data_IF_979580473469
#
_entry.id   IF_979580473469
#
_cell.length_a   1.000
_cell.length_b   1.000
_cell.length_c   1.000
_cell.angle_alpha   90.00
_cell.angle_beta   90.00
_cell.angle_gamma   90.00
#
_symmetry.space_group_name_H-M   'P 1'
#
loop_
_entity.id
_entity.type
_entity.pdbx_description
1 polymer ?
#
# COMPACT_ATOMS: atom_id res chain seq x y z
N UNK A 1 -20.30 -16.40 4.30
CA UNK A 1 -19.14 -15.38 4.09
C UNK A 1 -18.60 -15.31 5.51
N UNK A 2 -17.13 -15.94 5.04
CA UNK A 2 -16.47 -15.85 6.17
C UNK A 2 -15.57 -14.25 6.06
N UNK A 3 -15.80 -13.52 7.25
CA UNK A 3 -14.52 -12.27 7.46
C UNK A 3 -13.46 -12.90 7.21
N UNK A 4 -12.70 -12.10 6.36
CA UNK A 4 -11.26 -12.34 5.92
C UNK A 4 -10.35 -12.00 7.91
N UNK A 5 -9.56 -12.76 8.14
CA UNK A 5 -8.86 -12.26 9.47
C UNK A 5 -8.11 -10.71 9.05
N UNK A 6 -8.11 -9.78 10.35
CA UNK A 6 -7.33 -8.88 10.08
C UNK A 6 -6.02 -8.75 11.30
N UNK A 7 -4.57 -8.15 10.78
CA UNK A 7 -3.45 -8.47 11.64
C UNK A 7 -3.51 -6.81 11.97
N UNK A 8 -3.24 -7.01 13.65
CA UNK A 8 -3.07 -5.43 13.93
C UNK A 8 -1.95 -5.51 14.54
N UNK A 9 -1.42 -3.95 14.17
CA UNK A 9 -0.08 -4.27 14.85
C UNK A 9 0.05 -3.26 16.15
N UNK A 10 0.18 -3.31 17.15
CA UNK A 10 -0.21 -2.36 18.09
C UNK A 10 0.63 -2.33 18.86
N UNK A 11 1.29 -0.82 18.82
CA UNK A 11 3.02 0.18 19.28
C UNK A 11 2.80 0.84 20.56
N UNK A 12 3.52 0.56 21.36
CA UNK A 12 3.60 1.98 22.94
C UNK A 12 4.74 2.34 22.76
N UNK A 13 4.61 3.85 22.33
CA UNK A 13 5.54 4.72 22.05
C UNK A 13 6.56 5.08 23.10
N UNK A 14 6.06 5.01 24.60
CA UNK A 14 7.35 4.68 26.09
C UNK A 14 6.60 3.60 26.46
N UNK A 15 7.47 2.81 27.83
CA UNK A 15 7.04 1.76 28.43
C UNK A 15 5.69 2.24 29.44
N UNK A 16 5.72 2.97 29.18
CA UNK A 16 3.95 3.69 30.48
C UNK A 16 3.07 4.57 29.47
N UNK A 17 3.24 4.31 28.32
CA UNK A 17 1.87 4.60 27.60
C UNK A 17 1.00 4.01 27.02
N UNK A 18 -0.27 3.83 26.94
CA UNK A 18 -0.94 3.40 25.87
C UNK A 18 -0.93 2.54 24.66
N UNK A 19 -0.82 0.92 24.22
CA UNK A 19 -1.20 1.01 22.97
C UNK A 19 -1.56 1.55 22.10
N UNK A 20 -1.27 1.89 20.78
CA UNK A 20 -1.94 2.13 19.73
C UNK A 20 -1.79 1.47 18.82
N UNK A 21 -2.70 1.28 17.65
CA UNK A 21 -3.01 0.41 16.43
C UNK A 21 -2.26 1.88 15.26
N UNK A 22 -0.96 0.78 15.30
CA UNK A 22 -0.29 1.32 13.99
C UNK A 22 -0.17 0.85 12.73
N UNK A 23 -1.09 0.01 13.03
CA UNK A 23 -1.61 -1.06 11.03
C UNK A 23 -2.83 -1.41 11.76
N UNK A 24 -3.99 -1.73 10.26
CA UNK A 24 -4.89 -2.54 10.68
C UNK A 24 -4.91 -3.45 9.19
N UNK A 25 -4.73 -4.43 8.81
CA UNK A 25 -4.71 -5.09 7.85
C UNK A 25 -5.37 -6.09 7.38
N UNK A 26 -6.55 -6.38 6.50
CA UNK A 26 -6.93 -6.91 5.96
C UNK A 26 -5.97 -8.23 5.08
N UNK A 27 -5.77 -9.59 5.82
CA UNK A 27 -4.96 -10.92 4.77
C UNK A 27 -5.98 -11.28 3.67
N UNK A 28 -5.25 -11.26 2.78
CA UNK A 28 -5.78 -12.03 1.58
C UNK A 28 -6.21 -13.49 1.62
N UNK A 29 -7.23 -13.90 1.27
CA UNK A 29 -7.73 -15.43 1.58
C UNK A 29 -6.89 -16.34 1.85
N UNK A 30 -6.01 -16.17 0.25
CA UNK A 30 -5.03 -17.23 0.19
C UNK A 30 -3.78 -16.77 1.08
N UNK A 31 -3.29 -16.03 1.86
CA UNK A 31 -2.53 -15.63 2.76
C UNK A 31 -1.81 -17.09 3.46
N UNK A 32 -1.09 -17.40 3.54
CA UNK A 32 -0.16 -18.32 4.49
C UNK A 32 1.05 -17.67 5.14
N UNK A 33 0.47 -17.05 6.61
CA UNK A 33 1.02 -16.29 7.42
C UNK A 33 2.63 -17.22 7.89
N UNK A 34 3.56 -16.39 7.51
CA UNK A 34 5.07 -17.60 7.93
C UNK A 34 4.54 -17.55 9.71
N UNK A 35 5.70 -18.83 9.89
CA UNK A 35 5.88 -18.94 11.68
C UNK A 35 6.72 -17.71 12.24
N UNK A 36 6.17 -16.90 13.19
CA UNK A 36 7.28 -15.92 14.25
C UNK A 36 7.34 -16.66 15.53
N UNK A 37 8.34 -16.50 16.75
CA UNK A 37 8.70 -17.25 17.38
C UNK A 37 7.26 -16.87 18.28
N UNK A 38 7.41 -17.69 19.13
CA UNK A 38 6.11 -17.73 20.56
C UNK A 38 5.66 -16.37 21.43
N UNK A 39 4.70 -15.86 21.32
CA UNK A 39 5.18 -14.85 22.84
C UNK A 39 5.25 -14.80 23.59
N UNK A 40 6.16 -16.56 24.51
CA UNK A 40 6.87 -16.50 25.18
C UNK A 40 8.26 -16.45 25.18
N UNK A 41 8.88 -16.24 23.79
CA UNK A 41 9.74 -15.79 23.86
C UNK A 41 9.88 -14.74 22.69
N UNK A 42 9.04 -14.31 22.28
CA UNK A 42 9.19 -12.77 21.31
C UNK A 42 9.84 -13.00 20.00
N UNK A 43 9.32 -12.76 19.21
CA UNK A 43 10.08 -12.00 17.76
C UNK A 43 10.59 -11.08 17.83
N UNK A 44 12.14 -11.13 17.40
CA UNK A 44 12.93 -10.09 17.13
C UNK A 44 12.27 -8.74 15.98
N UNK A 45 12.06 -7.21 16.17
CA UNK A 45 12.25 -6.32 15.08
C UNK A 45 13.45 -6.45 15.03
N UNK A 46 13.20 -6.11 13.60
CA UNK A 46 14.24 -5.94 12.40
C UNK A 46 14.12 -4.13 12.39
N UNK A 47 15.27 -3.79 12.12
CA UNK A 47 15.80 -2.29 11.79
C UNK A 47 15.43 -1.87 10.03
N UNK A 48 14.32 -0.73 10.09
CA UNK A 48 13.83 -0.58 9.22
C UNK A 48 14.46 -0.21 7.84
N UNK A 49 16.30 -0.61 8.14
CA UNK A 49 17.43 -0.55 7.46
C UNK A 49 17.93 -2.13 6.98
N UNK A 50 17.47 -2.87 7.61
CA UNK A 50 17.86 -4.50 7.93
C UNK A 50 18.47 -4.67 6.31
N UNK A 51 19.41 -5.08 6.11
CA UNK A 51 20.15 -5.85 5.23
C UNK A 51 20.07 -7.15 5.16
N UNK A 52 19.26 -7.26 5.98
CA UNK A 52 19.55 -9.34 6.42
C UNK A 52 18.37 -9.51 5.20
N UNK A 53 17.63 -8.85 5.00
CA UNK A 53 16.30 -9.22 4.13
C UNK A 53 16.71 -8.91 2.27
N UNK A 54 16.01 -9.66 1.40
CA UNK A 54 15.77 -9.42 -0.25
C UNK A 54 15.72 -7.92 -0.32
N UNK A 55 14.51 -7.31 0.47
CA UNK A 55 14.80 -5.80 0.05
C UNK A 55 14.47 -5.65 1.65
N UNK A 56 15.22 -4.57 2.34
CA UNK A 56 14.97 -3.95 3.14
C UNK A 56 13.93 -3.06 3.58
N UNK A 57 13.00 -3.07 5.10
CA UNK A 57 11.70 -2.66 5.32
C UNK A 57 11.46 -1.56 4.70
N UNK A 58 12.54 -0.50 4.70
CA UNK A 58 12.01 1.16 4.08
C UNK A 58 12.11 0.79 2.89
N UNK A 59 12.72 0.30 1.66
CA UNK A 59 12.85 0.41 0.54
C UNK A 59 11.16 -1.01 0.11
N UNK A 60 10.50 -1.28 0.82
CA UNK A 60 9.79 -2.87 0.27
C UNK A 60 8.48 -1.63 -0.47
N UNK A 61 8.11 -1.22 0.31
CA UNK A 61 6.90 0.12 0.27
C UNK A 61 7.36 0.97 -1.67
N UNK A 62 8.93 1.40 -1.25
CA UNK A 62 8.66 2.15 -3.08
C UNK A 62 8.87 1.05 -3.55
N UNK A 63 9.89 -0.19 -3.83
CA UNK A 63 9.81 -1.15 -4.46
C UNK A 63 8.53 -1.77 -5.34
N UNK A 64 7.77 -1.54 -3.97
CA UNK A 64 6.21 -2.07 -4.26
C UNK A 64 5.24 -0.83 -5.16
N UNK A 65 5.53 0.28 -4.71
CA UNK A 65 5.18 1.15 -5.42
C UNK A 65 5.45 1.32 -7.25
N UNK A 66 6.56 0.99 -7.24
CA UNK A 66 7.41 0.82 -8.69
C UNK A 66 6.62 -0.27 -9.73
N UNK A 67 6.05 -1.18 -8.83
CA UNK A 67 5.82 -2.71 -9.70
C UNK A 67 4.28 -1.87 -9.84
N UNK A 68 3.91 -1.17 -9.16
CA UNK A 68 2.22 -0.52 -9.45
C UNK A 68 2.01 0.23 -10.49
N UNK A 69 3.05 1.07 -10.88
CA UNK A 69 3.39 2.04 -11.86
C UNK A 69 4.03 1.31 -13.25
N UNK A 70 5.27 0.58 -13.07
CA UNK A 70 5.67 0.20 -14.17
C UNK A 70 4.98 -1.13 -14.64
N UNK A 71 4.75 -2.35 -13.70
CA UNK A 71 4.57 -3.50 -13.76
C UNK A 71 5.81 -4.53 -14.43
N UNK A 72 5.54 -4.55 -15.35
CA UNK A 72 6.39 -6.01 -15.62
C UNK A 72 8.11 -5.13 -16.24
N UNK A 73 8.06 -3.97 -16.28
CA UNK A 73 9.21 -2.87 -16.87
C UNK A 73 9.91 -2.72 -14.92
N UNK A 74 9.32 -2.90 -14.37
CA UNK A 74 9.85 -2.42 -12.87
C UNK A 74 11.46 -3.54 -12.61
N UNK A 75 12.43 -2.70 -11.91
CA UNK A 75 13.45 -3.63 -11.87
C UNK A 75 13.14 -4.22 -10.62
N UNK A 76 11.83 -4.66 -9.61
CA UNK A 76 11.68 -5.11 -8.39
C UNK A 76 10.80 -6.27 -8.67
N UNK A 77 10.06 -5.96 -9.95
CA UNK A 77 8.90 -6.93 -10.60
C UNK A 77 9.70 -8.41 -9.82
N UNK A 78 10.72 -9.19 -10.72
CA UNK A 78 10.94 -10.36 -10.25
C UNK A 78 11.21 -10.99 -9.03
N UNK A 79 11.36 -10.00 -8.09
CA UNK A 79 12.00 -10.24 -6.26
C UNK A 79 10.77 -10.76 -5.55
N UNK A 80 9.13 -9.97 -6.48
CA UNK A 80 8.12 -10.33 -5.50
C UNK A 80 6.98 -11.35 -6.70
N UNK A 81 6.46 -12.02 -5.44
CA UNK A 81 5.50 -12.44 -6.35
C UNK A 81 3.88 -11.93 -6.60
N UNK A 82 3.82 -11.80 -7.80
CA UNK A 82 3.29 -10.97 -8.52
C UNK A 82 1.92 -11.71 -8.81
N UNK A 83 1.70 -13.44 -8.97
CA UNK A 83 0.60 -14.03 -9.23
C UNK A 83 -0.69 -13.94 -8.34
N UNK A 84 -1.50 -13.42 -8.57
CA UNK A 84 -2.80 -13.21 -7.79
C UNK A 84 -2.67 -11.90 -6.89
N UNK A 85 -2.31 -10.91 -7.12
CA UNK A 85 -1.71 -10.07 -6.19
C UNK A 85 -2.95 -9.57 -6.87
N UNK A 86 -3.89 -9.64 -5.50
CA UNK A 86 -5.32 -8.15 -6.01
C UNK A 86 -5.61 -6.97 -5.73
N UNK A 87 -4.38 -6.48 -5.09
CA UNK A 87 -4.12 -5.12 -5.25
C UNK A 87 -3.63 -4.20 -6.18
N UNK A 88 -2.48 -5.16 -6.84
CA UNK A 88 -2.15 -4.86 -8.40
C UNK A 88 -3.13 -4.95 -9.46
N UNK A 89 -3.92 -6.01 -9.14
CA UNK A 89 -5.24 -6.25 -10.01
C UNK A 89 -5.94 -4.75 -10.00
N UNK A 90 -6.41 -4.43 -8.73
CA UNK A 90 -7.51 -3.31 -8.52
C UNK A 90 -6.81 -1.94 -9.12
N UNK A 91 -5.37 -1.54 -8.60
CA UNK A 91 -4.54 -0.31 -8.74
C UNK A 91 -3.08 -0.77 -9.37
N UNK A 92 -3.01 -1.51 -10.03
CA UNK A 92 -2.11 -1.33 -11.00
C UNK A 92 -1.67 -0.65 -12.39
N UNK A 93 -0.54 -0.80 -12.75
CA UNK A 93 -0.90 0.31 -14.19
C UNK A 93 -1.84 -0.54 -15.42
N UNK A 94 -2.99 -1.83 -15.39
CA UNK A 94 -3.44 -2.55 -16.01
C UNK A 94 -4.71 -1.46 -15.82
N UNK A 95 -5.04 -1.13 -14.93
CA UNK A 95 -6.45 -0.98 -14.07
C UNK A 95 -6.04 0.81 -14.11
N UNK A 96 -5.35 1.62 -13.73
CA UNK A 96 -4.64 2.90 -14.10
C UNK A 96 -5.56 3.62 -15.97
N UNK A 97 -4.40 2.65 -16.94
CA UNK A 97 -4.69 2.85 -17.94
C UNK A 97 -6.44 2.26 -18.50
N UNK A 98 -6.83 1.41 -17.86
CA UNK A 98 -8.27 1.69 -18.11
C UNK A 98 -8.70 3.06 -17.44
N UNK A 99 -8.77 3.53 -16.34
CA UNK A 99 -9.53 4.66 -15.59
C UNK A 99 -9.29 5.61 -16.72
N UNK A 100 -7.60 5.70 -17.10
CA UNK A 100 -7.57 6.88 -18.33
C UNK A 100 -8.07 6.89 -19.57
N UNK A 101 -8.44 5.52 -20.20
CA UNK A 101 -9.10 5.01 -21.58
C UNK A 101 -10.66 5.73 -21.08
N UNK A 102 -11.36 5.34 -20.12
CA UNK A 102 -12.82 5.76 -19.72
C UNK A 102 -13.23 7.39 -19.34
N UNK A 103 -11.78 8.06 -19.33
CA UNK A 103 -12.26 9.49 -18.86
C UNK A 103 -12.41 10.32 -20.26
N UNK A 104 -13.54 11.38 -20.47
CA UNK A 104 -13.60 12.17 -21.79
C UNK A 104 -12.52 13.09 -21.94
N UNK A 105 -12.82 13.32 -23.39
CA UNK A 105 -11.76 14.30 -23.99
C UNK A 105 -11.23 15.49 -23.14
N UNK A 106 -12.47 15.86 -22.34
CA UNK A 106 -12.42 17.04 -21.52
C UNK A 106 -12.13 17.17 -20.06
N UNK A 107 -11.05 16.03 -19.16
CA UNK A 107 -10.45 15.76 -18.53
C UNK A 107 -9.43 14.82 -18.72
N UNK A 108 -8.04 14.81 -17.59
CA UNK A 108 -7.14 14.37 -17.86
C UNK A 108 -7.11 13.61 -16.06
N UNK A 109 -6.54 12.18 -16.22
CA UNK A 109 -5.97 12.05 -14.60
C UNK A 109 -4.63 11.93 -14.59
N UNK A 110 -3.69 11.83 -13.52
CA UNK A 110 -2.47 11.43 -13.57
C UNK A 110 -2.78 10.85 -11.97
N UNK A 111 -1.86 9.96 -11.88
CA UNK A 111 -1.48 8.82 -10.82
C UNK A 111 0.08 9.12 -10.28
N UNK A 112 -0.22 9.10 -8.81
CA UNK A 112 1.30 9.30 -8.57
C UNK A 112 1.37 8.43 -7.01
N UNK A 113 2.89 7.93 -6.24
CA UNK A 113 2.37 7.14 -5.00
C UNK A 113 3.45 8.08 -3.97
N UNK A 114 3.33 8.09 -3.15
CA UNK A 114 4.38 8.74 -2.15
C UNK A 114 4.25 7.56 -0.44
N UNK A 115 5.26 7.59 -0.17
CA UNK A 115 5.64 6.78 1.17
C UNK A 115 4.81 7.39 2.11
N UNK A 116 3.78 6.60 2.98
CA UNK A 116 3.69 6.47 4.00
C UNK A 116 4.67 7.41 5.30
N UNK A 117 3.44 8.04 5.70
CA UNK A 117 3.92 8.82 7.46
C UNK A 117 4.50 7.72 8.24
N UNK A 118 4.15 6.83 8.39
CA UNK A 118 4.36 5.69 9.59
C UNK A 118 5.96 4.89 9.40
N UNK A 119 6.80 4.57 10.19
CA UNK A 119 7.84 3.79 10.40
C UNK A 119 7.54 2.45 9.31
N UNK A 120 7.89 1.32 9.16
CA UNK A 120 7.93 0.26 8.74
C UNK A 120 8.21 -0.52 10.46
N UNK A 121 7.45 -1.63 10.20
CA UNK A 121 7.36 -2.90 11.26
C UNK A 121 7.91 -3.73 10.55
N UNK A 122 8.37 -4.66 11.12
CA UNK A 122 9.24 -5.82 10.51
C UNK A 122 9.89 -6.98 11.95
N UNK A 123 9.74 -7.65 11.91
CA UNK A 123 9.50 -8.89 12.86
C UNK A 123 9.46 -10.13 12.08
N UNK A 124 11.19 -10.47 12.34
CA UNK A 124 11.62 -11.87 11.82
C UNK A 124 10.99 -13.31 12.71
N UNK A 125 10.91 -14.02 11.05
CA UNK A 125 10.04 -14.87 11.07
C UNK A 125 10.77 -16.02 11.52
N UNK A 126 10.87 -17.51 11.42
CA UNK A 126 11.64 -18.95 12.17
C UNK A 126 12.37 -19.52 10.80
N UNK A 127 12.19 -18.94 9.12
CA UNK A 127 12.96 -19.47 8.27
C UNK A 127 13.90 -18.01 8.04
N UNK A 128 14.33 -17.45 8.97
CA UNK A 128 15.40 -16.21 8.57
C UNK A 128 14.70 -14.89 7.68
N UNK A 129 13.22 -14.53 6.84
CA UNK A 129 12.75 -13.96 6.76
C UNK A 129 12.01 -12.77 7.47
N UNK A 130 11.26 -12.17 7.05
CA UNK A 130 10.39 -11.23 8.10
C UNK A 130 8.68 -10.83 7.50
N UNK A 131 8.33 -10.43 8.40
CA UNK A 131 6.53 -10.03 8.22
C UNK A 131 7.30 -8.66 8.18
N UNK A 132 7.02 -7.88 7.51
CA UNK A 132 7.07 -6.17 6.75
C UNK A 132 5.32 -5.86 6.92
N UNK A 133 5.58 -4.63 7.64
CA UNK A 133 3.45 -3.67 7.37
C UNK A 133 4.53 -2.54 7.49
N UNK A 134 3.82 -2.00 6.06
CA UNK A 134 4.33 -0.69 5.63
C UNK A 134 3.12 0.11 4.79
N UNK A 135 2.92 1.50 4.90
CA UNK A 135 2.37 2.24 4.46
C UNK A 135 3.14 3.28 3.31
N UNK A 136 1.95 3.17 2.27
CA UNK A 136 2.16 3.87 0.91
C UNK A 136 0.56 4.81 0.36
N UNK A 137 0.80 5.88 -0.14
CA UNK A 137 0.27 7.03 0.16
C UNK A 137 0.00 6.67 -1.84
N UNK A 138 -1.66 6.24 -2.54
CA UNK A 138 -1.55 6.33 -3.69
C UNK A 138 -2.74 7.81 -4.03
N UNK A 139 -2.01 8.63 -5.18
CA UNK A 139 -2.73 9.82 -5.42
C UNK A 139 -3.04 9.70 -6.79
N UNK A 140 -4.48 10.04 -6.72
CA UNK A 140 -5.22 10.38 -8.05
C UNK A 140 -5.82 12.07 -7.81
N UNK A 141 -5.13 12.31 -9.32
CA UNK A 141 -5.34 13.87 -9.37
C UNK A 141 -5.95 14.21 -10.99
N UNK A 142 -7.69 14.22 -10.79
CA UNK A 142 -8.13 14.54 -11.96
C UNK A 142 -8.33 15.90 -12.37
N UNK A 143 -8.16 16.35 -13.28
CA UNK A 143 -8.27 17.90 -13.77
C UNK A 143 -8.70 18.07 -15.29
N UNK A 144 -9.53 19.39 -15.16
CA UNK A 144 -10.58 19.57 -16.28
C UNK A 144 -9.06 19.79 -17.24
N UNK A 145 -9.55 20.04 -18.79
CA UNK A 145 -8.39 20.47 -19.89
C UNK A 145 -9.01 21.13 -20.75
N UNK A 146 -9.91 21.44 -20.64
CA UNK A 146 -10.93 22.68 -21.56
C UNK A 146 -11.58 23.49 -20.78
N UNK A 147 -11.38 24.85 -21.65
CA UNK A 147 -12.35 26.10 -21.18
C UNK A 147 -13.37 25.89 -21.07
N UNK A 148 -13.94 25.70 -19.66
CA UNK A 148 -15.24 25.59 -18.84
C UNK A 148 -15.58 24.13 -18.32
N UNK A 149 -14.80 23.09 -18.61
CA UNK A 149 -15.21 22.14 -18.21
C UNK A 149 -15.09 22.17 -17.29
N UNK A 150 -15.57 20.78 -15.79
CA UNK A 150 -15.19 20.89 -14.49
C UNK A 150 -15.40 18.98 -14.00
N UNK A 151 -14.64 18.65 -13.09
CA UNK A 151 -15.01 17.91 -12.47
C UNK A 151 -15.48 17.80 -11.09
N UNK A 152 -16.83 16.70 -11.38
CA UNK A 152 -17.72 16.53 -10.49
C UNK A 152 -16.98 15.47 -9.35
N UNK A 153 -17.22 15.55 -8.27
CA UNK A 153 -16.41 14.19 -7.56
C UNK A 153 -17.63 14.00 -7.28
N UNK A 154 -17.84 12.38 -6.52
CA UNK A 154 -18.54 11.47 -6.25
C UNK A 154 -17.98 10.56 -5.09
N UNK A 155 -18.79 9.99 -4.65
CA UNK A 155 -18.83 8.47 -3.62
C UNK A 155 -18.23 9.76 -2.19
N UNK A 156 -16.80 8.85 -2.20
CA UNK A 156 -16.24 9.31 -0.86
C UNK A 156 -15.38 10.40 -1.03
N UNK A 157 -14.83 10.30 -2.36
CA UNK A 157 -14.59 11.96 -2.84
C UNK A 157 -14.71 13.17 -2.76
N UNK A 158 -16.15 13.10 -2.60
CA UNK A 158 -17.24 14.37 -2.86
C UNK A 158 -17.32 14.35 -1.08
N UNK A 159 -17.62 13.46 -0.42
CA UNK A 159 -17.92 13.63 1.02
C UNK A 159 -17.03 13.87 1.58
N UNK A 160 -15.63 13.52 1.36
CA UNK A 160 -14.33 14.18 1.91
C UNK A 160 -13.97 15.63 1.39
N UNK A 161 -13.97 15.47 0.31
CA UNK A 161 -13.46 17.22 -0.39
C UNK A 161 -14.67 17.94 0.75
N UNK A 162 -15.56 17.81 0.49
CA UNK A 162 -17.45 18.30 0.57
C UNK A 162 -17.40 19.48 -0.88
N UNK A 163 -16.66 19.25 -1.85
CA UNK A 163 -17.04 19.92 -3.10
C UNK A 163 -17.75 18.99 -4.22
N UNK A 164 -18.83 19.73 -4.73
CA UNK A 164 -19.95 19.49 -5.57
C UNK A 164 -19.08 19.44 -7.08
N UNK A 165 -18.67 20.39 -7.40
CA UNK A 165 -17.98 20.82 -8.86
C UNK A 165 -16.50 21.50 -8.52
N UNK A 166 -15.68 21.35 -9.43
CA UNK A 166 -14.05 22.01 -9.14
C UNK A 166 -13.88 22.62 -10.74
N UNK A 167 -12.98 23.45 -11.42
CA UNK A 167 -12.60 23.90 -12.41
C UNK A 167 -11.44 23.74 -12.67
N UNK A 168 -10.58 23.67 -11.27
CA UNK A 168 -9.15 23.33 -11.24
C UNK A 168 -8.82 21.74 -11.26
N UNK A 169 -9.76 21.12 -10.53
CA UNK A 169 -9.51 19.50 -10.43
C UNK A 169 -9.45 18.97 -9.03
N UNK A 170 -9.85 17.52 -8.88
CA UNK A 170 -9.27 17.01 -7.72
C UNK A 170 -8.42 16.41 -7.69
N UNK A 171 -7.79 16.55 -6.18
CA UNK A 171 -6.59 15.68 -5.86
C UNK A 171 -7.21 14.99 -4.51
N UNK A 172 -7.17 13.20 -4.75
CA UNK A 172 -7.39 12.32 -3.94
C UNK A 172 -6.52 11.55 -3.35
N UNK A 173 -5.95 11.24 -2.34
CA UNK A 173 -4.79 10.46 -1.44
C UNK A 173 -5.67 9.28 -0.86
N UNK A 174 -5.32 7.97 -1.10
CA UNK A 174 -5.40 6.32 -0.79
C UNK A 174 -4.21 6.68 0.18
N UNK A 175 -5.09 5.88 1.58
CA UNK A 175 -3.74 5.50 2.54
C UNK A 175 -3.70 4.05 2.33
N UNK A 176 -2.74 2.85 1.85
CA UNK A 176 -2.44 1.66 1.75
C UNK A 176 -1.83 1.08 3.10
N UNK A 177 -1.95 0.40 3.68
CA UNK A 177 -1.76 -0.30 4.55
C UNK A 177 -1.03 -1.87 4.20
N UNK A 178 0.21 -1.92 3.92
CA UNK A 178 0.27 -3.27 3.41
C UNK A 178 1.48 -3.99 3.91
N UNK A 179 0.38 -5.72 3.96
CA UNK A 179 1.63 -6.45 4.67
C UNK A 179 2.45 -7.73 4.06
N UNK A 180 3.86 -7.50 4.05
CA UNK A 180 4.79 -8.70 2.96
C UNK A 180 5.35 -9.70 3.96
N UNK A 181 5.45 -10.67 3.27
CA UNK A 181 6.32 -12.03 3.66
C UNK A 181 7.67 -11.12 2.73
N UNK A 182 8.64 -11.01 3.39
CA UNK A 182 9.93 -10.54 2.97
C UNK A 182 10.87 -11.65 3.16
N UNK A 183 11.53 -12.64 2.21
CA UNK A 183 12.61 -13.68 3.12
C UNK A 183 13.97 -13.26 2.87
N UNK A 184 14.77 -14.12 3.36
CA UNK A 184 16.26 -13.54 3.49
C UNK A 184 17.22 -13.15 2.38
N UNK A 185 17.92 -12.27 2.83
CA UNK A 185 18.79 -11.75 1.32
C UNK A 185 19.93 -12.83 1.11
N UNK A 186 19.84 -13.30 -0.40
CA UNK A 186 20.18 -13.99 -1.24
C UNK A 186 19.27 -15.42 -1.14
N UNK A 187 17.79 -15.25 -0.81
CA UNK A 187 16.99 -16.52 -1.04
C UNK A 187 16.67 -16.37 -2.68
N UNK A 188 16.12 -16.83 -3.30
CA UNK A 188 15.62 -17.13 -4.38
C UNK A 188 14.09 -17.28 -4.55
N UNK A 189 13.62 -17.11 -3.37
CA UNK A 189 12.15 -17.08 -2.47
C UNK A 189 11.41 -15.77 -2.89
N UNK A 190 10.26 -15.34 -3.25
CA UNK A 190 10.02 -13.96 -3.81
C UNK A 190 8.92 -13.63 -2.45
N UNK A 191 9.08 -11.77 -2.19
CA UNK A 191 8.64 -10.90 -1.72
C UNK A 191 6.86 -11.32 -1.75
N UNK A 192 6.21 -11.88 -1.03
CA UNK A 192 4.72 -12.29 -1.23
C UNK A 192 3.90 -10.80 -0.89
N UNK A 193 2.83 -10.27 -1.20
CA UNK A 193 1.43 -9.43 0.32
C UNK A 193 1.24 -10.15 0.47
N UNK A 194 0.58 -10.51 1.79
CA UNK A 194 -0.06 -11.40 2.56
C UNK A 194 -1.40 -10.64 3.15
N UNK A 195 -1.19 -8.87 2.33
CA UNK A 195 -2.78 -8.87 2.91
C UNK A 195 -2.70 -7.17 2.62
N UNK A 196 -3.87 -6.28 2.43
CA UNK A 196 -3.83 -4.81 2.59
C UNK A 196 -5.08 -4.10 3.00
N UNK A 197 -5.23 -3.29 2.81
CA UNK A 197 -6.47 -1.96 3.68
C UNK A 197 -5.87 -1.08 3.42
N UNK A 198 -6.95 -0.64 2.38
CA UNK A 198 -6.90 0.81 1.64
C UNK A 198 -8.21 1.66 2.01
N UNK A 199 -7.80 2.74 2.16
CA UNK A 199 -9.26 3.72 2.50
C UNK A 199 -8.36 5.61 2.05
N UNK A 200 -9.64 6.31 1.51
CA UNK A 200 -9.28 7.44 1.21
C UNK A 200 -9.06 8.83 2.49
N UNK A 201 -8.07 8.72 2.97
CA UNK A 201 -7.64 9.85 3.63
C UNK A 201 -7.45 11.28 3.43
N UNK A 202 -7.17 11.93 2.64
CA UNK A 202 -7.61 13.31 1.89
C UNK A 202 -7.89 13.50 0.64
N UNK A 203 -8.73 14.29 0.28
CA UNK A 203 -9.55 15.14 -0.60
C UNK A 203 -10.07 16.26 -1.08
N UNK A 204 -9.50 16.88 -1.94
CA UNK A 204 -10.02 18.62 -1.82
C UNK A 204 -9.14 19.38 -3.70
N UNK A 205 -9.37 20.37 -3.60
CA UNK A 205 -9.30 21.37 -5.30
C UNK A 205 -7.79 21.32 -4.86
N UNK A 206 -7.31 21.05 -5.81
CA UNK A 206 -5.95 21.79 -6.35
C UNK A 206 -5.48 22.68 -6.75
#
# INVERSE_FOLDING_TARGET
DTIPPVALFLVQQDPRSDYKVSYAITLEPSAVLPEVAPASVGAARLAPDSGLLKSTPDDTAEAYADILEKDVESDAYLDFDTEGDSLRAAVGLAAKQQIRSSLPATASVAFSHELGAAAPIALATNDAGAIVAVNLNEITTVQPVEAGAAVNPTGQVKALSGLAISTKGIRATYGDQLLFYVPAAGSDAKIVLLGYSVGLVKAGEI
#
